data_IF_816378491070
#
_entry.id   IF_816378491070
#
_cell.length_a   1.000
_cell.length_b   1.000
_cell.length_c   1.000
_cell.angle_alpha   90.00
_cell.angle_beta   90.00
_cell.angle_gamma   90.00
#
_symmetry.space_group_name_H-M   'P 1'
#
loop_
_entity.id
_entity.type
_entity.pdbx_description
1 polymer ?
#
# COMPACT_ATOMS: atom_id res chain seq x y z
N UNK A 1 -6.50 -29.21 1.73
CA UNK A 1 -6.21 -28.39 0.65
C UNK A 1 -7.07 -27.22 1.10
N UNK A 2 -5.74 -26.36 1.63
CA UNK A 2 -6.46 -24.85 2.84
C UNK A 2 -6.38 -24.03 1.10
N UNK A 3 -7.85 -23.28 -0.06
CA UNK A 3 -7.12 -22.56 -0.69
C UNK A 3 -6.47 -21.09 -0.47
N UNK A 4 -5.85 -21.21 -1.94
CA UNK A 4 -4.76 -19.82 -1.50
C UNK A 4 -5.89 -18.78 -2.46
N UNK A 5 -6.86 -18.62 -1.63
CA UNK A 5 -7.46 -17.01 -1.96
C UNK A 5 -5.95 -16.23 -2.00
N UNK A 6 -5.75 -15.48 -3.19
CA UNK A 6 -4.75 -14.46 -3.67
C UNK A 6 -5.80 -13.37 -3.10
N UNK A 7 -4.63 -12.26 -2.73
CA UNK A 7 -5.45 -10.56 -1.99
C UNK A 7 -5.74 -10.30 -3.07
N UNK A 8 -6.43 -10.85 -4.41
CA UNK A 8 -6.70 -9.78 -5.34
C UNK A 8 -8.23 -10.44 -6.15
N UNK A 9 -8.29 -11.76 -5.71
CA UNK A 9 -9.79 -12.27 -6.20
C UNK A 9 -10.72 -11.39 -4.84
N UNK A 10 -10.39 -11.25 -3.89
CA UNK A 10 -11.01 -10.66 -2.51
C UNK A 10 -11.70 -9.07 -3.03
N UNK A 11 -10.33 -8.67 -3.42
CA UNK A 11 -10.55 -7.16 -3.70
C UNK A 11 -11.69 -7.01 -5.00
N UNK A 12 -12.41 -7.92 -5.49
CA UNK A 12 -12.99 -7.59 -6.86
C UNK A 12 -14.41 -7.76 -5.86
N UNK A 13 -14.82 -8.07 -5.04
CA UNK A 13 -16.07 -8.73 -4.43
C UNK A 13 -16.57 -7.41 -3.46
N UNK A 14 -16.04 -6.86 -3.09
CA UNK A 14 -16.49 -6.13 -1.56
C UNK A 14 -16.73 -5.03 -1.63
N UNK A 15 -16.36 -4.06 -2.78
CA UNK A 15 -15.75 -2.40 -2.50
C UNK A 15 -16.94 -1.85 -2.98
N UNK A 16 -17.16 -1.10 -2.16
CA UNK A 16 -18.37 0.19 -2.29
C UNK A 16 -17.95 0.78 -3.63
N UNK A 17 -19.24 0.90 -4.82
CA UNK A 17 -18.64 1.40 -5.89
C UNK A 17 -18.16 2.92 -5.60
N UNK A 18 -18.03 3.79 -5.04
CA UNK A 18 -18.15 5.25 -4.53
C UNK A 18 -16.41 5.08 -4.11
N UNK A 19 -15.71 3.81 -3.43
CA UNK A 19 -14.51 4.10 -2.79
C UNK A 19 -13.37 3.38 -4.36
N UNK A 20 -13.98 2.81 -5.30
CA UNK A 20 -13.66 2.50 -6.57
C UNK A 20 -12.41 3.66 -7.03
N UNK A 21 -13.34 5.01 -7.18
CA UNK A 21 -12.53 5.72 -7.44
C UNK A 21 -11.32 6.34 -7.57
N UNK A 22 -10.68 5.93 -6.50
CA UNK A 22 -9.43 6.41 -5.67
C UNK A 22 -8.77 5.33 -5.42
N UNK A 23 -8.94 4.12 -5.52
CA UNK A 23 -7.68 3.25 -5.53
C UNK A 23 -7.63 1.81 -7.50
N UNK A 24 -6.46 2.09 -7.57
CA UNK A 24 -6.50 1.40 -8.67
C UNK A 24 -5.43 0.36 -8.33
N UNK A 25 -5.86 -0.83 -9.00
CA UNK A 25 -4.92 -1.90 -8.98
C UNK A 25 -4.01 -1.95 -10.28
N UNK A 26 -2.54 -2.28 -9.59
CA UNK A 26 -1.40 -2.03 -10.74
C UNK A 26 -1.40 -3.65 -11.05
N UNK A 27 -1.56 -3.81 -12.23
CA UNK A 27 -1.51 -5.10 -12.94
C UNK A 27 -0.05 -5.15 -13.82
N UNK A 28 0.83 -6.02 -14.22
CA UNK A 28 1.82 -6.48 -15.39
C UNK A 28 0.78 -6.24 -16.52
N UNK A 29 1.42 -6.05 -18.05
CA UNK A 29 0.81 -6.64 -18.99
C UNK A 29 0.70 -7.37 -19.97
N UNK A 30 1.74 -7.99 -19.37
CA UNK A 30 1.96 -9.53 -19.78
C UNK A 30 1.21 -10.63 -19.62
N UNK A 31 0.57 -10.59 -18.03
CA UNK A 31 -0.13 -11.61 -17.34
C UNK A 31 -1.47 -10.87 -16.59
N UNK A 32 -1.53 -9.69 -16.47
CA UNK A 32 -2.69 -9.23 -15.96
C UNK A 32 -2.57 -9.40 -13.93
N UNK A 33 -1.23 -9.76 -13.42
CA UNK A 33 -1.08 -10.28 -12.62
C UNK A 33 -0.81 -8.64 -11.59
N UNK A 34 -1.93 -8.47 -10.75
CA UNK A 34 -1.72 -7.50 -9.84
C UNK A 34 -0.23 -7.72 -8.94
N UNK A 35 0.67 -6.15 -9.05
CA UNK A 35 1.88 -6.31 -8.25
C UNK A 35 1.11 -5.25 -6.63
N UNK A 36 0.27 -4.65 -6.76
CA UNK A 36 0.42 -3.39 -5.62
C UNK A 36 -0.77 -2.75 -6.29
N UNK A 37 -1.11 -1.73 -5.01
CA UNK A 37 -2.50 -0.62 -5.17
C UNK A 37 -1.85 0.93 -4.80
N UNK A 38 -2.21 1.49 -5.59
CA UNK A 38 -2.15 3.36 -5.88
C UNK A 38 -3.51 3.67 -5.17
N UNK A 39 -3.38 4.47 -4.48
CA UNK A 39 -4.42 5.23 -3.26
C UNK A 39 -4.41 6.53 -3.79
N UNK A 40 -5.00 7.33 -4.86
CA UNK A 40 -5.31 8.32 -5.49
C UNK A 40 -6.37 9.16 -4.11
N UNK A 41 -5.59 10.32 -3.67
CA UNK A 41 -6.22 11.62 -3.12
C UNK A 41 -7.33 12.68 -4.14
N UNK A 42 -8.07 13.42 -3.46
CA UNK A 42 -9.11 14.06 -3.86
C UNK A 42 -8.11 15.41 -4.71
N UNK A 43 -7.23 15.66 -3.99
CA UNK A 43 -5.95 16.89 -3.81
C UNK A 43 -4.78 16.79 -4.42
N UNK A 44 -4.55 17.36 -5.08
CA UNK A 44 -2.46 17.45 -5.15
C UNK A 44 -1.84 17.72 -4.32
N UNK A 45 -0.69 16.62 -3.69
CA UNK A 45 0.08 16.67 -3.04
C UNK A 45 1.11 15.71 -2.98
N UNK A 46 2.47 15.35 -1.97
CA UNK A 46 3.00 14.06 -2.34
C UNK A 46 2.36 13.26 -2.82
N UNK A 47 3.73 12.46 -3.46
CA UNK A 47 3.90 10.86 -3.90
C UNK A 47 4.55 10.18 -3.07
N UNK A 48 3.99 9.20 -2.37
CA UNK A 48 5.04 7.71 -1.33
C UNK A 48 4.76 6.59 -2.11
N UNK A 49 5.96 5.89 -2.51
CA UNK A 49 5.96 4.74 -2.50
C UNK A 49 6.34 4.00 -1.68
N UNK A 50 5.37 3.13 -0.99
CA UNK A 50 6.10 1.98 -0.16
C UNK A 50 5.82 0.43 -1.20
N UNK A 51 7.27 -0.11 -0.76
CA UNK A 51 7.97 -1.31 -0.93
C UNK A 51 7.75 -2.34 -0.13
N UNK A 52 7.39 -3.60 -0.31
CA UNK A 52 7.99 -5.02 0.15
C UNK A 52 7.50 -6.11 -0.18
N UNK A 53 7.69 -7.21 0.37
CA UNK A 53 7.26 -8.69 0.33
C UNK A 53 6.05 -9.07 0.70
N UNK A 54 5.55 -9.98 -0.26
CA UNK A 54 3.99 -10.81 0.68
C UNK A 54 4.34 -11.97 1.42
N UNK A 55 3.93 -11.74 2.38
CA UNK A 55 1.84 -11.96 3.22
C UNK A 55 1.99 -9.99 3.17
N UNK A 56 3.27 -9.41 3.35
CA UNK A 56 2.90 -7.93 4.24
C UNK A 56 2.28 -7.11 3.80
N UNK A 57 2.61 -6.93 2.75
CA UNK A 57 1.84 -6.23 1.51
C UNK A 57 0.68 -6.03 1.45
N UNK A 58 0.31 -7.18 1.24
CA UNK A 58 -1.28 -7.80 1.30
C UNK A 58 -1.80 -7.31 2.19
N UNK A 59 -1.20 -7.78 3.91
CA UNK A 59 -2.21 -7.21 5.44
C UNK A 59 -2.39 -5.93 5.30
N UNK A 60 -1.15 -4.99 4.93
CA UNK A 60 -1.06 -3.53 4.92
C UNK A 60 -1.74 -2.53 3.97
N UNK A 61 -2.20 -3.26 2.42
CA UNK A 61 -3.07 -2.95 1.43
C UNK A 61 -4.41 -3.38 2.26
N UNK A 62 -4.86 -4.62 2.72
CA UNK A 62 -6.07 -4.68 3.59
C UNK A 62 -6.53 -3.87 4.52
N UNK A 63 -5.44 -3.04 5.11
CA UNK A 63 -5.97 -2.19 6.69
C UNK A 63 -6.02 -1.01 6.24
N UNK A 64 -5.33 -0.75 4.70
CA UNK A 64 -5.72 0.94 4.01
C UNK A 64 -7.27 0.90 3.24
N UNK A 65 -6.94 0.08 2.86
CA UNK A 65 -8.71 -0.12 2.39
C UNK A 65 -9.65 0.04 3.72
N UNK A 66 -9.43 -0.77 3.89
CA UNK A 66 -10.39 -0.17 5.17
C UNK A 66 -10.42 1.30 6.03
N UNK A 67 -9.50 1.86 5.59
CA UNK A 67 -10.00 3.56 6.03
C UNK A 67 -10.95 4.58 4.80
N UNK A 68 -11.93 4.56 5.68
CA UNK A 68 -13.32 4.98 4.77
C UNK A 68 -12.84 6.44 4.15
N UNK A 69 -11.73 7.50 5.12
CA UNK A 69 -11.02 9.15 4.47
C UNK A 69 -10.36 8.59 3.77
N UNK A 70 -9.63 7.46 2.94
CA UNK A 70 -8.62 7.45 2.27
C UNK A 70 -8.74 8.57 0.78
N UNK A 71 -9.89 8.63 0.21
CA UNK A 71 -10.37 9.94 -0.67
C UNK A 71 -9.88 10.71 -0.51
N UNK A 72 -9.95 12.08 1.21
CA UNK A 72 -9.53 12.85 1.28
C UNK A 72 -8.23 13.29 1.87
N UNK A 73 -7.23 11.70 1.44
CA UNK A 73 -5.71 12.07 1.29
C UNK A 73 -5.45 13.26 0.23
N UNK A 74 -3.98 13.83 0.08
CA UNK A 74 -3.53 15.07 -0.92
C UNK A 74 -2.66 13.59 -1.27
N UNK A 75 -2.34 13.95 -2.36
CA UNK A 75 -1.26 13.60 -3.39
C UNK A 75 -2.01 11.77 -3.77
N UNK A 76 -0.40 11.16 -3.84
CA UNK A 76 -0.74 9.40 -3.90
C UNK A 76 0.20 8.62 -3.05
N UNK A 77 -0.54 7.57 -2.87
CA UNK A 77 0.36 6.47 -1.73
C UNK A 77 0.31 4.93 -2.75
N UNK A 78 0.86 4.59 -3.15
CA UNK A 78 1.45 3.27 -4.17
C UNK A 78 2.11 2.59 -3.22
N UNK A 79 1.19 1.46 -2.89
CA UNK A 79 1.87 0.43 -2.20
C UNK A 79 2.27 -0.99 -2.90
N UNK A 80 3.68 -1.68 -3.16
CA UNK A 80 4.46 -2.59 -4.51
C UNK A 80 4.51 -3.82 -3.28
N UNK A 81 4.69 -4.85 -4.07
CA UNK A 81 5.41 -6.29 -3.76
C UNK A 81 6.07 -6.67 -4.65
N UNK A 82 7.41 -6.48 -3.97
CA UNK A 82 8.55 -6.82 -4.79
C UNK A 82 8.51 -8.12 -5.18
N UNK A 83 8.18 -9.27 -4.74
CA UNK A 83 8.08 -10.68 -5.16
C UNK A 83 7.25 -10.22 -6.40
N UNK A 84 5.99 -9.98 -6.18
CA UNK A 84 4.97 -10.41 -7.78
C UNK A 84 5.73 -9.71 -8.71
N UNK A 85 6.45 -8.33 -8.40
CA UNK A 85 6.83 -7.34 -9.49
C UNK A 85 8.42 -8.52 -9.92
N UNK A 86 8.70 -8.67 -9.47
CA UNK A 86 10.02 -9.59 -9.36
C UNK A 86 9.67 -11.21 -10.55
N UNK A 87 8.45 -11.60 -10.05
CA UNK A 87 8.03 -13.10 -10.39
C UNK A 87 7.28 -12.31 -11.85
N UNK A 88 6.91 -11.01 -11.96
CA UNK A 88 6.00 -10.73 -13.65
C UNK A 88 7.56 -10.02 -14.59
N UNK A 89 8.33 -10.50 -14.41
CA UNK A 89 9.78 -10.32 -15.16
C UNK A 89 9.93 -9.42 -15.65
N UNK A 90 10.28 -8.17 -14.99
CA UNK A 90 10.44 -6.61 -14.84
C UNK A 90 9.98 -6.35 -16.49
N UNK A 91 8.74 -6.39 -16.67
CA UNK A 91 8.63 -5.03 -17.79
C UNK A 91 8.62 -3.88 -17.89
N UNK A 92 8.97 -3.37 -19.24
CA UNK A 92 9.32 -1.76 -18.61
C UNK A 92 8.57 -1.25 -18.47
N UNK A 93 7.23 -1.45 -18.31
CA UNK A 93 5.79 -0.92 -17.81
C UNK A 93 5.61 -0.46 -16.13
N UNK A 94 6.55 -1.24 -15.78
CA UNK A 94 6.56 -0.70 -13.87
C UNK A 94 6.77 0.43 -13.75
N UNK A 95 7.96 1.12 -15.06
CA UNK A 95 9.08 2.26 -14.66
C UNK A 95 7.89 3.48 -14.84
N UNK A 96 6.87 3.26 -15.63
CA UNK A 96 5.52 3.81 -16.08
C UNK A 96 4.02 4.05 -15.01
N UNK A 97 4.24 2.56 -14.01
CA UNK A 97 3.24 2.61 -13.32
C UNK A 97 3.73 3.20 -11.56
N UNK A 98 5.34 3.70 -11.62
CA UNK A 98 5.65 4.40 -10.85
C UNK A 98 5.84 5.48 -11.02
N UNK A 99 4.54 6.21 -11.80
CA UNK A 99 5.07 7.72 -12.85
C UNK A 99 5.20 8.72 -11.80
N UNK A 100 6.59 9.23 -11.67
CA UNK A 100 7.23 10.00 -11.27
C UNK A 100 8.41 9.68 -10.04
N UNK A 101 9.52 10.51 -9.63
CA UNK A 101 9.73 10.53 -8.93
C UNK A 101 9.04 10.93 -7.51
N UNK A 102 9.34 9.56 -6.50
CA UNK A 102 8.55 9.59 -5.27
C UNK A 102 9.02 10.45 -4.54
N UNK A 103 8.44 11.36 -3.87
CA UNK A 103 9.09 12.07 -2.98
C UNK A 103 9.31 11.78 -1.26
N UNK A 104 8.68 10.63 -1.38
CA UNK A 104 9.27 9.51 -0.37
C UNK A 104 9.23 8.29 -0.56
N UNK A 105 9.97 7.08 -0.39
CA UNK A 105 9.88 5.97 -0.45
C UNK A 105 10.57 4.94 0.91
N UNK A 106 9.24 4.16 1.12
CA UNK A 106 9.29 3.11 2.60
C UNK A 106 9.35 2.53 2.75
N UNK A 107 10.41 1.70 2.69
CA UNK A 107 10.15 -0.08 2.87
C UNK A 107 10.19 -0.49 3.72
N UNK A 108 8.78 -2.07 3.91
CA UNK A 108 8.48 -2.62 4.66
C UNK A 108 9.02 -3.63 5.16
N UNK A 109 9.58 -3.91 6.54
CA UNK A 109 10.26 -4.98 7.33
C UNK A 109 10.16 -6.10 6.48
N UNK A 110 11.14 -7.07 6.38
CA UNK A 110 10.89 -8.27 5.90
C UNK A 110 10.62 -9.77 7.14
N UNK A 111 9.23 -10.67 6.98
CA UNK A 111 9.24 -10.58 8.44
C UNK A 111 8.58 -12.61 7.66
N UNK A 112 9.46 -12.82 7.66
CA UNK A 112 9.05 -14.49 7.15
C UNK A 112 8.53 -15.45 8.08
N UNK A 113 8.91 -15.19 9.39
CA UNK A 113 8.47 -15.88 10.25
C UNK A 113 6.47 -15.34 10.81
N UNK A 114 5.71 -16.21 10.68
CA UNK A 114 4.16 -16.26 10.48
C UNK A 114 3.85 -15.73 11.46
N UNK A 115 4.48 -15.64 13.20
CA UNK A 115 4.24 -15.61 14.42
C UNK A 115 4.12 -13.87 14.61
N UNK A 116 5.52 -13.10 13.54
CA UNK A 116 5.75 -11.72 13.59
C UNK A 116 4.86 -10.97 12.94
N UNK A 117 3.88 -11.67 11.71
CA UNK A 117 3.72 -10.99 10.54
C UNK A 117 2.49 -10.02 10.66
N UNK A 118 1.71 -9.97 12.06
CA UNK A 118 0.54 -9.36 12.72
C UNK A 118 0.84 -8.02 12.80
N UNK A 119 1.64 -8.47 14.26
CA UNK A 119 2.20 -6.93 14.65
C UNK A 119 3.65 -6.40 13.58
N UNK A 120 4.31 -6.51 12.78
CA UNK A 120 4.66 -6.09 11.46
C UNK A 120 3.69 -5.47 10.44
N UNK A 121 2.91 -6.22 10.26
CA UNK A 121 2.18 -5.07 9.33
C UNK A 121 1.30 -4.19 10.05
N UNK A 122 0.98 -4.15 11.59
CA UNK A 122 0.38 -3.48 12.20
C UNK A 122 1.27 -2.48 12.13
N UNK A 123 2.59 -2.43 12.66
CA UNK A 123 3.58 -1.36 12.97
C UNK A 123 3.94 -0.73 11.39
N UNK A 124 4.37 -1.27 10.43
CA UNK A 124 4.08 -0.96 8.87
C UNK A 124 2.84 -0.08 8.45
N UNK A 125 1.60 -0.25 8.71
CA UNK A 125 0.92 0.52 8.20
C UNK A 125 0.15 1.77 9.30
N UNK A 126 0.81 1.45 10.51
CA UNK A 126 1.07 2.80 11.21
C UNK A 126 2.33 3.84 11.21
N UNK A 127 3.58 3.22 10.23
CA UNK A 127 4.69 3.84 9.20
C UNK A 127 3.86 4.33 8.65
N UNK A 128 3.38 3.83 7.67
CA UNK A 128 2.89 4.64 6.31
C UNK A 128 2.15 5.71 6.67
N UNK A 129 0.74 5.69 7.86
CA UNK A 129 0.45 6.85 8.35
C UNK A 129 0.79 7.94 8.42
N UNK A 130 2.10 7.84 9.65
CA UNK A 130 2.75 8.85 10.08
C UNK A 130 3.11 9.47 9.02
N UNK A 131 4.21 8.59 7.89
CA UNK A 131 5.06 9.16 6.86
C UNK A 131 4.19 10.33 5.67
N UNK A 132 2.62 9.87 5.76
CA UNK A 132 1.47 10.48 4.63
C UNK A 132 1.58 11.84 5.69
N UNK A 133 1.17 11.15 7.28
CA UNK A 133 1.06 12.66 8.25
C UNK A 133 1.96 13.82 8.02
N UNK A 134 3.43 13.49 8.33
CA UNK A 134 4.61 13.89 8.06
C UNK A 134 4.61 14.99 6.95
N UNK A 135 4.53 14.17 5.86
CA UNK A 135 3.72 14.77 4.27
C UNK A 135 2.74 15.98 4.13
N UNK A 136 1.89 15.49 5.23
CA UNK A 136 0.70 16.32 5.12
C UNK A 136 -0.08 15.98 4.01
N UNK A 137 -0.07 14.68 3.92
CA UNK A 137 -1.05 14.26 2.81
C UNK A 137 -2.23 13.42 3.49
N UNK A 138 -2.46 13.75 4.87
CA UNK A 138 -3.24 13.53 6.10
C UNK A 138 -3.34 14.11 7.05
N UNK A 139 -4.74 14.27 8.20
CA UNK A 139 -4.37 15.42 9.07
C UNK A 139 -3.86 14.88 10.10
N UNK A 140 -3.06 13.56 10.37
CA UNK A 140 -2.56 13.24 11.82
C UNK A 140 -4.02 12.39 13.32
N UNK A 141 -5.18 13.17 12.65
CA UNK A 141 -6.18 12.59 13.55
C UNK A 141 -5.79 11.42 14.06
N UNK A 142 -5.68 10.85 15.28
CA UNK A 142 -5.93 9.69 16.18
C UNK A 142 -4.78 8.40 15.51
N UNK A 143 -3.42 9.38 14.62
CA UNK A 143 -2.37 8.38 14.60
C UNK A 143 -1.35 8.45 15.90
N UNK A 144 -0.63 7.42 16.10
CA UNK A 144 0.25 7.74 17.47
C UNK A 144 1.09 8.42 16.96
N UNK A 145 1.97 8.90 18.15
CA UNK A 145 3.06 9.55 17.47
C UNK A 145 4.14 8.32 17.85
N UNK A 146 5.25 8.72 17.62
CA UNK A 146 6.33 7.64 17.30
C UNK A 146 6.60 7.06 18.88
N UNK A 147 6.19 5.72 19.13
CA UNK A 147 6.55 5.02 20.61
C UNK A 147 8.02 5.39 20.85
N UNK A 148 9.06 5.58 20.31
CA UNK A 148 10.26 6.03 20.83
C UNK A 148 10.78 7.40 21.15
N UNK A 149 9.20 8.66 21.33
CA UNK A 149 9.32 10.08 21.63
C UNK A 149 9.04 10.12 23.30
N UNK A 150 9.19 8.90 23.72
CA UNK A 150 8.84 9.11 25.03
C UNK A 150 9.61 8.24 25.96
N UNK A 151 10.72 9.15 26.07
CA UNK A 151 11.95 8.96 27.53
C UNK A 151 13.24 10.03 26.66
#
# INVERSE_FOLDING_TARGET
MQGDNDMLDIAMEAWDQNSAAFVEVLTTNQQGKPFGLKFGGAFAGPNVLVAGHRPLTSMVCDRLLQLPTIHWMRGTLTVISLDALEEAAMSRSVASVIEGRPDELLFLPYAPRTAFREAAAKESYWSILRLCTSLGMISGRGIPSNPNLAK
#
